data_IF_442256370569
#
_entry.id   IF_442256370569
#
_cell.length_a   1.000
_cell.length_b   1.000
_cell.length_c   1.000
_cell.angle_alpha   90.00
_cell.angle_beta   90.00
_cell.angle_gamma   90.00
#
_symmetry.space_group_name_H-M   'P 1'
#
loop_
_entity.id
_entity.type
_entity.pdbx_description
1 polymer ?
#
# COMPACT_ATOMS: atom_id res chain seq x y z
N UNK A 1 -1.92 0.09 46.98
CA UNK A 1 -1.20 -0.70 46.20
C UNK A 1 -1.81 -1.66 45.64
N UNK A 2 -1.94 -1.42 44.24
CA UNK A 2 -2.43 -2.84 42.94
C UNK A 2 -2.09 -1.59 41.71
N UNK A 3 -0.70 -1.91 40.85
CA UNK A 3 -0.51 -2.04 39.95
C UNK A 3 0.08 -2.88 38.72
N UNK A 4 0.98 -3.43 39.69
CA UNK A 4 1.93 -5.05 38.93
C UNK A 4 1.05 -6.27 38.03
N UNK A 5 -0.32 -6.40 38.71
CA UNK A 5 -0.88 -7.71 37.74
C UNK A 5 -1.18 -7.22 36.63
N UNK A 6 -1.71 -6.26 36.17
CA UNK A 6 -2.48 -5.68 35.09
C UNK A 6 -1.50 -5.35 33.91
N UNK A 7 -0.45 -4.99 34.52
CA UNK A 7 1.06 -4.24 33.79
C UNK A 7 1.54 -5.61 32.80
N UNK A 8 1.49 -6.80 34.04
CA UNK A 8 2.00 -8.21 33.61
C UNK A 8 1.14 -8.62 32.57
N UNK A 9 -0.07 -8.46 32.97
CA UNK A 9 -0.95 -9.19 31.96
C UNK A 9 -0.87 -8.40 30.59
N UNK A 10 -0.95 -6.98 30.66
CA UNK A 10 -0.74 -6.22 29.04
C UNK A 10 1.01 -6.68 28.78
N UNK A 11 1.64 -7.02 29.11
CA UNK A 11 3.23 -7.03 28.69
C UNK A 11 2.80 -8.70 28.25
N UNK A 12 2.21 -9.69 28.88
CA UNK A 12 1.94 -10.94 28.12
C UNK A 12 1.30 -11.43 26.81
N UNK A 13 -0.29 -10.58 26.82
CA UNK A 13 -0.58 -10.15 25.54
C UNK A 13 -0.06 -9.38 24.54
N UNK A 14 0.83 -8.63 24.80
CA UNK A 14 2.00 -8.08 23.82
C UNK A 14 2.74 -8.57 23.22
N UNK A 15 3.58 -9.26 24.17
CA UNK A 15 4.59 -10.43 23.85
C UNK A 15 4.01 -11.98 23.07
N UNK A 16 2.45 -12.49 23.57
CA UNK A 16 1.54 -13.13 22.39
C UNK A 16 1.56 -12.63 21.11
N UNK A 17 0.68 -11.56 21.22
CA UNK A 17 0.83 -10.62 19.57
C UNK A 17 2.09 -10.09 18.68
N UNK A 18 3.18 -10.25 19.66
CA UNK A 18 4.59 -10.33 18.76
C UNK A 18 4.72 -11.87 18.12
N UNK A 19 4.86 -12.50 18.60
CA UNK A 19 4.73 -13.96 18.60
C UNK A 19 3.77 -14.44 17.16
N UNK A 20 2.64 -14.39 17.44
CA UNK A 20 1.88 -14.37 16.39
C UNK A 20 2.19 -13.88 15.49
N UNK A 21 2.28 -12.21 15.02
CA UNK A 21 2.86 -11.73 14.11
C UNK A 21 4.12 -12.39 13.42
N UNK A 22 5.11 -12.60 14.15
CA UNK A 22 6.23 -13.83 13.85
C UNK A 22 6.27 -14.95 13.18
N UNK A 23 5.33 -15.32 13.49
CA UNK A 23 4.49 -16.63 12.93
C UNK A 23 3.73 -16.75 11.64
N UNK A 24 3.36 -15.36 11.64
CA UNK A 24 2.73 -14.87 10.23
C UNK A 24 3.56 -14.60 9.29
N UNK A 25 4.12 -13.88 9.68
CA UNK A 25 5.56 -13.36 8.82
C UNK A 25 6.89 -14.61 8.29
N UNK A 26 6.73 -15.78 8.52
CA UNK A 26 7.48 -16.57 8.60
C UNK A 26 6.35 -17.78 7.60
N UNK A 27 5.24 -17.96 7.88
CA UNK A 27 4.00 -18.49 7.03
C UNK A 27 4.36 -17.38 5.43
N UNK A 28 4.24 -16.31 5.38
CA UNK A 28 4.15 -15.29 4.41
C UNK A 28 5.29 -15.61 3.86
N UNK A 29 6.69 -15.40 4.28
CA UNK A 29 7.91 -15.58 3.52
C UNK A 29 7.83 -17.32 2.96
N UNK A 30 7.47 -18.15 3.77
CA UNK A 30 7.01 -19.39 2.79
C UNK A 30 6.21 -19.22 1.65
N UNK A 31 4.87 -18.64 1.97
CA UNK A 31 4.21 -18.18 0.69
C UNK A 31 4.70 -17.72 0.06
N UNK A 32 5.75 -16.92 -0.37
CA UNK A 32 6.69 -16.14 -1.68
C UNK A 32 7.54 -16.61 -2.09
N UNK A 33 7.78 -18.00 -1.84
CA UNK A 33 8.78 -19.17 -1.71
C UNK A 33 7.76 -20.00 -2.57
N UNK A 34 6.14 -20.49 -2.56
CA UNK A 34 5.85 -21.24 -3.20
C UNK A 34 4.55 -20.58 -4.46
N UNK A 35 4.83 -18.85 -4.54
CA UNK A 35 4.16 -18.71 -6.10
C UNK A 35 5.37 -18.06 -6.64
N UNK A 36 4.95 -18.90 -8.10
CA UNK A 36 5.78 -18.94 -9.58
C UNK A 36 5.65 -16.89 -9.89
N UNK A 37 7.35 -16.62 -10.39
CA UNK A 37 7.32 -15.09 -10.85
C UNK A 37 6.71 -14.56 -11.84
N UNK A 38 5.35 -15.69 -12.28
CA UNK A 38 4.40 -15.27 -13.58
C UNK A 38 3.38 -14.96 -12.95
N UNK A 39 3.05 -13.61 -13.70
CA UNK A 39 1.68 -13.11 -13.53
C UNK A 39 0.39 -14.23 -13.91
N UNK A 40 -0.72 -13.80 -13.40
CA UNK A 40 -1.96 -14.59 -13.48
C UNK A 40 -2.08 -14.57 -14.86
N UNK A 41 -2.82 -15.40 -15.55
CA UNK A 41 -3.44 -15.90 -16.92
C UNK A 41 -4.71 -15.03 -16.91
N UNK A 42 -4.72 -13.51 -17.89
CA UNK A 42 -5.74 -12.96 -18.64
C UNK A 42 -7.04 -13.53 -18.64
N UNK A 43 -7.56 -14.25 -17.72
CA UNK A 43 -8.82 -15.16 -18.15
C UNK A 43 -10.24 -14.55 -17.66
N UNK A 44 -9.91 -13.18 -16.49
CA UNK A 44 -11.24 -12.69 -16.39
C UNK A 44 -11.18 -11.33 -16.75
N UNK A 45 -11.61 -10.93 -18.57
CA UNK A 45 -11.48 -10.34 -19.23
C UNK A 45 -12.90 -9.06 -18.96
N UNK A 46 -12.98 -8.32 -17.67
CA UNK A 46 -14.35 -7.79 -17.66
C UNK A 46 -13.78 -6.59 -16.62
N UNK A 47 -12.59 -6.51 -16.08
CA UNK A 47 -12.45 -5.06 -15.13
C UNK A 47 -11.40 -4.74 -16.22
N UNK A 48 -11.09 -4.09 -17.04
CA UNK A 48 -9.85 -3.22 -17.38
C UNK A 48 -9.62 -2.08 -16.37
N UNK A 49 -8.63 -2.64 -15.35
CA UNK A 49 -7.93 -2.28 -14.56
C UNK A 49 -7.27 -1.19 -15.21
N UNK A 50 -7.18 -0.14 -15.53
CA UNK A 50 -6.17 1.08 -16.01
C UNK A 50 -5.23 0.13 -15.86
N UNK A 51 -3.96 0.39 -16.71
CA UNK A 51 -2.45 0.02 -16.56
C UNK A 51 -1.66 0.67 -15.23
N UNK A 52 -1.14 -0.22 -14.10
CA UNK A 52 -0.84 0.46 -13.46
C UNK A 52 1.06 0.63 -13.31
N UNK A 53 1.39 1.39 -14.37
CA UNK A 53 2.89 1.08 -14.85
C UNK A 53 3.76 1.35 -13.96
N UNK A 54 3.13 1.95 -12.85
CA UNK A 54 4.50 1.97 -11.93
C UNK A 54 4.95 0.85 -11.25
N UNK A 55 3.57 0.58 -10.43
CA UNK A 55 3.75 -0.12 -9.11
C UNK A 55 4.16 -1.88 -9.98
N UNK A 56 3.56 -2.03 -11.69
CA UNK A 56 3.86 -3.13 -12.46
C UNK A 56 5.64 -2.74 -12.57
N UNK A 57 6.09 -1.87 -13.11
CA UNK A 57 7.68 -1.75 -13.48
C UNK A 57 8.47 -1.71 -11.94
N UNK A 58 8.14 -1.76 -11.25
CA UNK A 58 8.95 -2.12 -9.90
C UNK A 58 8.33 -3.60 -9.39
N UNK A 59 7.60 -4.16 -9.70
CA UNK A 59 7.49 -5.60 -9.82
C UNK A 59 8.32 -6.33 -11.04
N UNK A 60 8.51 -5.96 -11.98
CA UNK A 60 8.99 -6.31 -13.21
C UNK A 60 10.47 -6.39 -12.75
N UNK A 61 10.81 -5.15 -12.62
CA UNK A 61 12.25 -5.19 -12.13
C UNK A 61 13.02 -5.81 -11.09
N UNK A 62 12.22 -5.48 -9.84
CA UNK A 62 12.84 -6.16 -8.78
C UNK A 62 11.27 -7.18 -7.82
N UNK A 63 10.87 -7.71 -8.10
CA UNK A 63 9.77 -8.92 -7.87
C UNK A 63 9.05 -8.09 -6.88
N UNK A 64 8.50 -9.07 -5.82
CA UNK A 64 7.66 -9.01 -4.96
C UNK A 64 8.60 -8.31 -3.56
N UNK A 65 10.06 -8.60 -3.65
CA UNK A 65 11.14 -7.55 -3.08
C UNK A 65 11.40 -5.88 -2.97
N UNK A 66 10.90 -5.70 -3.89
CA UNK A 66 10.79 -4.30 -4.83
C UNK A 66 9.41 -3.35 -3.89
N UNK A 67 8.38 -4.07 -3.95
CA UNK A 67 7.16 -4.00 -3.82
C UNK A 67 6.74 -3.79 -2.21
N UNK A 68 7.59 -4.86 -1.52
CA UNK A 68 7.83 -4.69 0.45
C UNK A 68 8.70 -3.45 0.38
N UNK A 69 10.04 -3.79 0.08
CA UNK A 69 10.55 -2.76 0.48
C UNK A 69 10.56 -1.09 0.17
N UNK A 70 9.09 -1.23 -1.15
CA UNK A 70 8.65 0.68 -0.76
C UNK A 70 7.61 0.56 -0.11
N UNK A 71 6.93 -0.39 0.05
CA UNK A 71 5.60 -0.15 1.34
C UNK A 71 5.45 -0.67 2.23
N UNK A 72 6.25 -1.62 2.98
CA UNK A 72 6.47 -2.97 3.38
C UNK A 72 5.44 -3.50 3.87
N UNK A 73 4.43 -3.75 2.70
CA UNK A 73 3.31 -5.13 2.05
C UNK A 73 4.10 -5.88 1.04
N UNK A 74 3.86 -6.71 1.56
CA UNK A 74 4.18 -7.42 -0.23
C UNK A 74 2.95 -7.69 -1.16
N UNK A 75 3.10 -8.09 -2.11
CA UNK A 75 1.85 -7.72 -3.41
C UNK A 75 0.64 -8.31 -3.12
N UNK A 76 0.81 -9.19 -2.00
CA UNK A 76 -0.93 -9.68 -1.76
C UNK A 76 -1.44 -9.14 -0.67
N UNK A 77 -0.88 -8.44 0.11
CA UNK A 77 -1.41 -7.56 1.37
C UNK A 77 -1.48 -5.95 0.71
N UNK A 78 -0.89 -5.84 -0.36
CA UNK A 78 -1.00 -4.65 -1.10
C UNK A 78 -2.13 -4.45 -1.51
N UNK A 79 -2.14 -5.76 -2.44
CA UNK A 79 -3.52 -5.83 -3.20
C UNK A 79 -4.51 -5.87 -2.33
N UNK A 80 -4.63 -6.21 -1.40
CA UNK A 80 -6.31 -6.60 -0.55
C UNK A 80 -6.25 -5.26 0.52
N UNK A 81 -5.18 -3.72 0.94
CA UNK A 81 -4.88 -2.90 0.89
C UNK A 81 -5.89 -2.29 -0.06
N UNK A 82 -5.60 -2.48 -1.05
CA UNK A 82 -6.32 -1.58 -2.23
C UNK A 82 -7.63 -1.91 -2.80
N UNK A 83 -7.58 -3.40 -2.61
CA UNK A 83 -9.33 -4.22 -2.63
C UNK A 83 -10.26 -3.18 -1.57
N UNK A 84 -9.70 -3.08 -0.47
CA UNK A 84 -10.59 -2.41 0.80
C UNK A 84 -11.03 -0.90 0.26
N UNK A 85 -10.12 0.24 -0.29
CA UNK A 85 -10.32 1.54 -0.48
C UNK A 85 -10.59 1.73 -2.16
N UNK A 86 -10.62 0.67 -3.12
CA UNK A 86 -10.88 0.62 -4.30
C UNK A 86 -11.67 1.13 -5.15
N UNK A 87 -12.94 0.83 -4.09
CA UNK A 87 -14.33 1.57 -4.58
C UNK A 87 -14.77 2.71 -3.80
N UNK A 88 -13.59 3.38 -2.97
CA UNK A 88 -13.84 4.52 -2.27
C UNK A 88 -13.11 5.71 -3.78
N UNK A 89 -12.01 5.04 -3.79
CA UNK A 89 -11.23 5.64 -4.66
C UNK A 89 -11.54 5.92 -6.03
N UNK A 90 -12.14 5.15 -6.39
CA UNK A 90 -12.62 4.74 -7.86
C UNK A 90 -13.99 5.62 -8.15
N UNK A 91 -14.77 5.89 -6.90
CA UNK A 91 -16.05 6.86 -6.39
C UNK A 91 -15.43 8.51 -6.89
N UNK A 92 -14.00 8.48 -6.04
CA UNK A 92 -13.97 10.28 -5.48
C UNK A 92 -12.53 10.53 -6.16
N UNK A 93 -11.82 10.10 -6.69
CA UNK A 93 -10.67 10.32 -7.16
C UNK A 93 -10.40 11.62 -7.79
N UNK A 94 -11.38 11.68 -9.30
CA UNK A 94 -11.13 12.34 -10.55
C UNK A 94 -12.58 12.90 -10.44
N UNK A 95 -13.78 13.02 -9.39
CA UNK A 95 -14.85 14.27 -9.27
C UNK A 95 -14.00 15.40 -8.34
N UNK A 96 -14.69 16.18 -9.76
CA UNK A 96 -14.38 17.39 -9.51
C UNK A 96 -13.26 18.21 -9.60
N UNK A 97 -12.39 17.74 -10.47
CA UNK A 97 -10.86 18.03 -10.95
C UNK A 97 -10.73 19.07 -12.11
N UNK A 98 -11.57 18.74 -12.70
CA UNK A 98 -11.69 19.73 -13.75
C UNK A 98 -11.06 18.15 -14.98
N UNK A 99 -9.53 18.53 -15.20
CA UNK A 99 -8.48 17.26 -15.55
C UNK A 99 -8.52 16.10 -14.94
N UNK A 100 -8.71 15.02 -15.64
CA UNK A 100 -8.68 13.44 -14.88
C UNK A 100 -7.03 13.46 -14.80
N UNK A 101 -6.64 12.45 -13.68
CA UNK A 101 -5.57 12.70 -13.29
C UNK A 101 -4.67 11.92 -14.70
N UNK A 102 -3.31 11.64 -14.98
CA UNK A 102 -2.81 10.58 -15.57
C UNK A 102 -2.44 9.52 -15.09
N UNK A 103 -2.16 9.46 -13.28
CA UNK A 103 -1.76 8.51 -12.55
C UNK A 103 -3.12 7.30 -12.41
N UNK A 104 -2.69 6.30 -12.66
CA UNK A 104 -3.72 5.24 -12.24
C UNK A 104 -3.99 5.42 -10.34
N UNK A 105 -5.26 5.28 -9.71
CA UNK A 105 -5.43 5.26 -8.43
C UNK A 105 -4.67 4.50 -7.86
N UNK A 106 -4.19 3.07 -8.04
CA UNK A 106 -3.42 2.36 -7.15
C UNK A 106 -2.56 2.31 -7.45
N UNK A 107 -1.25 3.23 -8.49
CA UNK A 107 -0.31 3.73 -8.28
C UNK A 107 -0.29 5.25 -7.48
N UNK A 108 -1.01 5.97 -7.52
CA UNK A 108 -1.04 6.92 -6.29
C UNK A 108 -0.91 6.02 -5.44
N UNK A 109 -2.08 5.41 -4.92
CA UNK A 109 -1.87 4.26 -4.02
C UNK A 109 -0.46 4.14 -3.35
N UNK A 110 0.46 3.27 -4.09
CA UNK A 110 1.90 2.65 -3.76
C UNK A 110 2.73 3.85 -3.35
N UNK A 111 2.82 4.80 -4.31
CA UNK A 111 3.64 5.87 -4.28
C UNK A 111 2.93 6.52 -2.81
N UNK A 112 1.85 6.81 -2.11
CA UNK A 112 1.45 6.97 -1.42
C UNK A 112 2.17 6.53 0.04
N UNK A 113 1.88 4.94 0.12
CA UNK A 113 2.50 4.17 1.31
C UNK A 113 3.82 4.19 1.04
N UNK A 114 4.71 4.47 0.19
CA UNK A 114 6.01 4.51 -0.03
C UNK A 114 6.45 5.81 0.93
N UNK A 115 5.91 7.29 0.20
CA UNK A 115 5.91 8.19 1.48
C UNK A 115 6.14 7.98 2.64
N UNK A 116 4.86 7.38 3.05
CA UNK A 116 4.70 7.25 4.66
C UNK A 116 5.61 6.03 5.35
N UNK A 117 6.58 5.25 4.35
CA UNK A 117 7.40 4.56 4.74
C UNK A 117 8.74 4.99 4.71
N UNK A 118 8.97 5.52 3.94
CA UNK A 118 10.18 6.21 4.01
C UNK A 118 10.73 7.50 4.38
N UNK A 119 9.80 8.37 4.56
CA UNK A 119 9.33 9.76 5.08
C UNK A 119 10.34 10.53 4.22
N UNK A 120 11.04 11.55 4.74
CA UNK A 120 12.31 12.45 3.80
C UNK A 120 11.88 13.54 2.95
N UNK A 121 12.42 14.24 2.20
CA UNK A 121 11.77 15.28 1.50
C UNK A 121 10.80 15.01 0.16
N UNK A 122 10.34 15.97 0.27
CA UNK A 122 9.43 15.39 -1.40
C UNK A 122 10.34 15.03 -2.68
N UNK A 123 11.43 15.87 -2.52
CA UNK A 123 11.93 16.14 -3.81
C UNK A 123 12.62 14.39 -3.70
N UNK A 124 13.11 13.71 -2.69
CA UNK A 124 13.42 12.86 -2.60
C UNK A 124 12.80 11.70 -3.31
N UNK A 125 11.59 11.37 -2.64
CA UNK A 125 10.53 10.63 -3.25
C UNK A 125 9.96 10.85 -4.46
N UNK A 126 9.55 11.94 -4.90
CA UNK A 126 9.21 12.46 -6.43
C UNK A 126 10.70 11.72 -7.56
N UNK A 127 11.50 11.92 -7.10
CA UNK A 127 12.66 11.45 -8.02
C UNK A 127 13.00 9.98 -8.19
N UNK A 128 12.70 9.24 -6.88
CA UNK A 128 12.09 7.65 -6.59
C UNK A 128 11.16 7.05 -8.35
N UNK A 129 9.94 7.82 -7.96
CA UNK A 129 9.07 7.58 -9.10
C UNK A 129 9.14 8.52 -10.06
N UNK A 130 10.31 8.65 -10.68
CA UNK A 130 10.26 9.72 -11.96
C UNK A 130 9.48 11.12 -12.02
N UNK A 131 8.61 11.84 -11.07
CA UNK A 131 7.33 12.22 -11.65
C UNK A 131 7.93 13.86 -10.70
N UNK A 132 8.23 14.53 -11.25
CA UNK A 132 8.41 16.16 -10.81
C UNK A 132 7.54 16.43 -9.47
N UNK A 133 8.23 17.17 -8.85
CA UNK A 133 8.67 17.66 -7.49
C UNK A 133 6.88 17.94 -7.16
N UNK A 134 6.64 19.27 -7.74
CA UNK A 134 5.17 19.59 -7.62
C UNK A 134 4.06 19.30 -7.87
N UNK A 135 4.00 17.89 -8.86
CA UNK A 135 2.73 17.32 -9.38
C UNK A 135 2.70 15.73 -8.31
N UNK A 136 4.48 15.44 -7.85
CA UNK A 136 4.09 14.54 -6.92
C UNK A 136 3.33 15.00 -5.74
N UNK A 137 3.71 15.86 -4.78
CA UNK A 137 3.13 16.64 -3.64
C UNK A 137 1.66 17.10 -3.69
N UNK A 138 1.39 17.34 -5.24
CA UNK A 138 0.09 18.03 -5.32
C UNK A 138 -1.12 16.50 -5.27
N UNK A 139 -0.58 15.41 -6.00
CA UNK A 139 -0.96 14.23 -6.38
C UNK A 139 -0.75 13.43 -4.88
N UNK A 140 -0.26 12.78 -4.20
CA UNK A 140 -0.01 12.54 -3.20
C UNK A 140 -0.94 13.30 -2.01
N UNK A 141 -0.96 14.81 -1.58
CA UNK A 141 -2.09 15.26 -0.69
C UNK A 141 -3.15 14.98 -1.10
N UNK A 142 -3.42 15.68 -2.77
CA UNK A 142 -4.90 15.33 -2.86
C UNK A 142 -5.66 13.93 -2.80
N UNK A 143 -4.39 12.88 -3.07
CA UNK A 143 -5.22 11.33 -2.94
C UNK A 143 -5.14 10.88 -1.44
N UNK A 144 -4.33 11.76 -0.26
CA UNK A 144 -4.72 11.44 0.82
C UNK A 144 -6.04 12.05 1.22
N UNK A 145 -6.52 13.40 0.45
CA UNK A 145 -7.89 13.72 1.20
C UNK A 145 -8.43 12.57 0.62
N UNK A 146 -8.97 12.13 -0.40
CA UNK A 146 -9.08 11.30 -1.27
C UNK A 146 -10.05 10.20 0.50
N UNK A 147 -8.57 9.72 0.55
CA UNK A 147 -8.41 8.06 1.74
C UNK A 147 -9.05 8.50 3.03
N UNK A 148 -8.76 9.80 3.68
CA UNK A 148 -8.82 9.94 4.74
C UNK A 148 -9.94 10.06 5.17
N UNK A 149 -11.58 10.51 4.84
CA UNK A 149 -12.73 9.83 4.89
C UNK A 149 -12.82 8.44 5.25
N UNK A 150 -12.51 7.73 4.21
CA UNK A 150 -12.83 6.06 4.03
C UNK A 150 -12.08 5.31 5.43
N UNK A 151 -11.15 6.12 5.80
CA UNK A 151 -9.82 5.65 6.81
C UNK A 151 -10.56 5.63 8.17
N UNK A 152 -11.33 6.75 8.35
CA UNK A 152 -11.70 7.23 9.79
C UNK A 152 -13.41 6.62 9.55
N UNK A 153 -14.30 6.75 8.90
CA UNK A 153 -15.73 6.74 9.00
C UNK A 153 -15.81 4.62 9.11
N UNK A 154 -15.09 4.51 9.26
CA UNK A 154 -15.25 2.46 9.69
C UNK A 154 -15.40 2.08 10.62
N UNK A 155 -15.13 2.85 12.29
CA UNK A 155 -14.97 2.13 13.09
C UNK A 155 -16.02 2.26 14.17
#
# INVERSE_FOLDING_TARGET
MAPRRTQRSQQEHQQFMLALLDEREVERRAEYAEFPRQPPSDDDADTQASPCPIIDSWYNEGGAEAVRRLTNFSPREFNRLWGSVRPHVTRYWNVGRGRRSALAGKDVFFMTLSVLKHGGTWDMNAAIFCVKTPMFIKTITAFLHVLAPRMYDDW
#
